data_IF_766623275715
#
_entry.id   IF_766623275715
#
_cell.length_a   1.000
_cell.length_b   1.000
_cell.length_c   1.000
_cell.angle_alpha   90.00
_cell.angle_beta   90.00
_cell.angle_gamma   90.00
#
_symmetry.space_group_name_H-M   'P 1'
#
loop_
_entity.id
_entity.type
_entity.pdbx_description
1 polymer ?
#
# COMPACT_ATOMS: atom_id res chain seq x y z
N UNK A 1 11.87 -11.39 9.01
CA UNK A 1 10.47 -10.87 7.70
C UNK A 1 11.49 -9.53 7.25
N UNK A 2 11.39 -9.34 5.98
CA UNK A 2 11.72 -8.30 4.49
C UNK A 2 10.39 -7.45 4.33
N UNK A 3 11.00 -6.74 4.00
CA UNK A 3 9.94 -5.23 3.17
C UNK A 3 10.62 -4.55 2.79
N UNK A 4 10.15 -5.21 0.74
CA UNK A 4 10.14 -4.89 -0.27
C UNK A 4 9.36 -3.38 -0.94
N UNK A 5 9.90 -2.21 -1.00
CA UNK A 5 9.25 -0.95 -1.88
C UNK A 5 9.60 -1.36 -3.62
N UNK A 6 8.19 -2.11 -3.66
CA UNK A 6 8.22 -2.43 -4.98
C UNK A 6 8.04 -1.24 -5.98
N UNK A 7 7.43 -0.05 -5.53
CA UNK A 7 7.68 0.87 -6.22
C UNK A 7 7.25 2.47 -5.48
N UNK A 8 7.26 3.22 -5.89
CA UNK A 8 7.36 4.79 -4.81
C UNK A 8 6.80 5.80 -5.18
N UNK A 9 6.47 6.07 -6.97
CA UNK A 9 6.28 6.57 -7.36
C UNK A 9 4.36 7.35 -6.89
N UNK A 10 3.69 8.60 -7.03
CA UNK A 10 2.65 8.99 -6.64
C UNK A 10 1.81 8.61 -8.27
N UNK A 11 0.29 8.81 -7.89
CA UNK A 11 -0.51 8.89 -9.35
C UNK A 11 0.14 9.61 -10.24
N UNK A 12 0.88 10.30 -10.70
CA UNK A 12 2.02 10.80 -11.70
C UNK A 12 2.77 9.74 -12.46
N UNK A 13 2.69 9.37 -13.65
CA UNK A 13 3.45 8.35 -14.39
C UNK A 13 4.87 8.91 -14.57
N UNK A 14 5.87 7.68 -13.75
CA UNK A 14 7.05 7.83 -14.47
C UNK A 14 7.64 6.91 -15.05
N UNK A 15 8.86 7.14 -15.64
CA UNK A 15 9.54 6.63 -16.94
C UNK A 15 10.64 5.99 -16.29
N UNK A 16 11.11 6.19 -14.63
CA UNK A 16 11.85 5.60 -13.81
C UNK A 16 11.71 5.19 -12.17
N UNK A 17 10.19 4.99 -12.36
CA UNK A 17 9.93 4.50 -10.76
C UNK A 17 8.10 4.51 -11.62
N UNK A 18 8.12 2.69 -10.63
CA UNK A 18 6.57 2.18 -10.71
C UNK A 18 5.72 3.05 -9.50
N UNK A 19 4.52 2.77 -9.41
CA UNK A 19 3.33 3.01 -8.71
C UNK A 19 3.58 2.78 -7.34
N UNK A 20 3.16 3.23 -5.88
CA UNK A 20 3.41 3.43 -4.87
C UNK A 20 2.71 2.10 -4.52
N UNK A 21 4.14 0.53 -3.81
CA UNK A 21 3.61 -1.03 -3.88
C UNK A 21 4.48 -1.32 -2.67
N UNK A 22 3.98 -2.09 -1.69
CA UNK A 22 5.29 -2.57 -0.90
C UNK A 22 4.64 -4.30 -0.70
N UNK A 23 5.75 -5.06 -0.64
CA UNK A 23 6.07 -6.70 -0.67
C UNK A 23 6.55 -6.94 0.58
N UNK A 24 5.54 -7.24 1.51
CA UNK A 24 6.03 -8.37 2.96
C UNK A 24 6.17 -9.34 2.92
N UNK A 25 7.15 -10.23 3.28
CA UNK A 25 7.41 -11.23 3.60
C UNK A 25 7.90 -11.72 5.06
N UNK A 26 7.09 -13.00 5.28
CA UNK A 26 7.35 -12.96 7.02
C UNK A 26 6.71 -14.86 6.64
N UNK A 27 7.37 -15.61 6.96
CA UNK A 27 7.40 -17.19 6.93
C UNK A 27 6.81 -17.61 5.76
N UNK A 28 5.75 -18.33 5.28
CA UNK A 28 5.55 -18.36 4.35
C UNK A 28 4.47 -17.76 3.35
N UNK A 29 4.05 -16.73 4.01
CA UNK A 29 3.26 -15.62 3.46
C UNK A 29 3.43 -14.41 3.13
N UNK A 30 3.32 -13.80 2.14
CA UNK A 30 3.91 -12.56 0.86
C UNK A 30 2.55 -12.06 0.42
N UNK A 31 2.66 -10.71 1.37
CA UNK A 31 1.60 -9.79 1.13
C UNK A 31 2.39 -8.91 0.24
N UNK A 32 1.36 -8.58 -0.82
CA UNK A 32 1.28 -7.41 -1.69
C UNK A 32 0.34 -6.34 -1.14
N UNK A 33 1.16 -5.33 -0.77
CA UNK A 33 0.01 -3.59 -0.54
C UNK A 33 0.15 -2.89 -2.17
N UNK A 34 -1.53 -2.82 -2.20
CA UNK A 34 -1.22 -2.06 -3.58
C UNK A 34 -1.05 -3.26 -4.89
N UNK A 35 -1.55 -2.49 -6.24
CA UNK A 35 -1.11 -3.17 -7.43
C UNK A 35 -2.17 -2.07 -8.46
N UNK A 36 -1.09 -1.14 -8.38
CA UNK A 36 -1.05 -0.27 -9.75
C UNK A 36 -1.03 -0.52 -10.89
N UNK A 37 -1.35 0.03 -12.17
CA UNK A 37 -0.61 -0.02 -13.13
C UNK A 37 0.96 -0.21 -13.68
N UNK A 38 1.41 -1.25 -14.31
CA UNK A 38 2.56 -1.95 -14.28
C UNK A 38 3.37 -2.91 -13.03
N UNK A 39 2.34 -2.69 -12.34
CA UNK A 39 2.92 -3.81 -10.75
C UNK A 39 3.17 -5.36 -11.29
N UNK A 40 2.94 -5.75 -12.95
CA UNK A 40 3.36 -7.23 -12.64
C UNK A 40 5.15 -7.03 -13.56
N UNK A 41 5.55 -5.79 -14.21
CA UNK A 41 7.00 -5.15 -14.31
C UNK A 41 7.86 -5.11 -13.25
N UNK A 42 6.85 -4.20 -12.16
CA UNK A 42 7.39 -3.23 -10.63
C UNK A 42 8.01 -4.76 -10.23
N UNK A 43 7.25 -6.49 -9.98
CA UNK A 43 7.46 -6.97 -9.83
C UNK A 43 8.84 -8.28 -9.97
N UNK A 44 8.87 -7.80 -11.17
CA UNK A 44 9.75 -8.71 -12.17
C UNK A 44 11.50 -7.67 -11.78
N UNK A 45 10.96 -6.48 -12.33
CA UNK A 45 12.11 -5.87 -11.91
C UNK A 45 13.23 -6.03 -10.82
N UNK A 46 12.02 -5.80 -10.00
CA UNK A 46 12.44 -6.35 -8.44
C UNK A 46 12.71 -8.18 -8.34
N UNK A 47 13.02 -8.97 -9.07
CA UNK A 47 13.27 -10.34 -8.82
C UNK A 47 12.01 -11.24 -7.94
N UNK A 48 11.18 -10.35 -7.98
CA UNK A 48 10.01 -11.41 -7.06
C UNK A 48 8.97 -12.16 -7.65
N UNK A 49 9.16 -13.86 -7.17
CA UNK A 49 8.14 -14.69 -7.83
C UNK A 49 6.72 -14.22 -7.48
N UNK A 50 6.25 -13.97 -8.55
CA UNK A 50 4.61 -13.41 -9.11
C UNK A 50 3.62 -14.51 -8.70
N UNK A 51 4.25 -15.42 -8.39
CA UNK A 51 3.75 -17.00 -7.65
C UNK A 51 3.78 -17.10 -6.38
N UNK A 52 4.62 -16.44 -5.69
CA UNK A 52 4.62 -16.52 -4.21
C UNK A 52 3.70 -15.53 -3.68
N UNK A 53 2.87 -14.50 -4.11
CA UNK A 53 2.22 -13.98 -3.34
C UNK A 53 0.84 -14.65 -2.97
N UNK A 54 1.10 -14.52 -1.86
CA UNK A 54 -0.33 -15.23 -1.03
C UNK A 54 -1.41 -14.43 -0.79
N UNK A 55 -1.39 -13.15 -0.85
CA UNK A 55 -2.40 -12.02 -0.86
C UNK A 55 -1.82 -10.84 -1.31
N UNK A 56 -3.16 -9.67 -1.73
CA UNK A 56 -2.91 -8.81 -2.28
C UNK A 56 -3.46 -7.79 -1.44
N UNK A 57 -3.22 -7.00 -0.99
CA UNK A 57 -4.50 -5.83 0.30
C UNK A 57 -4.32 -4.58 -1.08
N UNK A 58 -5.39 -4.41 -1.37
CA UNK A 58 -6.00 -2.75 -1.25
C UNK A 58 -6.21 -1.99 -0.80
N UNK A 59 -5.18 -0.39 -0.93
CA UNK A 59 -6.04 0.69 0.10
C UNK A 59 -7.43 1.10 -0.18
N UNK A 60 -7.24 1.45 -1.62
CA UNK A 60 -8.62 2.09 -1.82
C UNK A 60 -8.50 2.10 -3.61
N UNK A 61 -8.84 2.36 -4.31
CA UNK A 61 -9.20 2.31 -5.72
C UNK A 61 -9.00 3.50 -6.72
N UNK A 62 -8.23 4.25 -6.33
CA UNK A 62 -7.63 5.10 -7.21
C UNK A 62 -6.57 4.45 -8.40
N UNK A 63 -6.24 4.58 -9.92
CA UNK A 63 -5.81 3.73 -10.80
C UNK A 63 -4.41 3.17 -10.03
N UNK A 64 -3.62 3.86 -9.62
CA UNK A 64 -2.41 3.56 -9.46
C UNK A 64 -2.11 3.00 -8.11
N UNK A 65 -3.40 2.23 -7.78
CA UNK A 65 -3.56 1.76 -6.51
C UNK A 65 -3.72 -0.18 -6.76
N UNK A 66 -5.06 0.12 -7.56
CA UNK A 66 -5.61 -1.44 -8.23
C UNK A 66 -5.66 -1.55 -9.60
N UNK A 67 -5.73 -0.96 -10.06
CA UNK A 67 -5.99 -0.90 -12.21
C UNK A 67 -4.86 -2.08 -12.18
N UNK A 68 -3.64 -2.63 -11.92
CA UNK A 68 -3.07 -3.35 -12.26
C UNK A 68 -3.31 -5.15 -11.54
N UNK A 69 -4.31 -4.44 -10.61
CA UNK A 69 -4.79 -6.25 -10.14
C UNK A 69 -5.10 -7.19 -11.22
N UNK A 70 -5.92 -7.15 -12.16
CA UNK A 70 -6.37 -7.90 -13.24
C UNK A 70 -5.38 -8.82 -14.21
N UNK A 71 -4.17 -7.63 -14.74
CA UNK A 71 -2.96 -7.96 -15.11
C UNK A 71 -2.06 -9.25 -14.66
N UNK A 72 -1.99 -8.62 -12.82
CA UNK A 72 -1.34 -9.69 -12.35
C UNK A 72 -1.93 -10.41 -12.24
N UNK A 73 -3.30 -10.71 -11.97
CA UNK A 73 -4.06 -11.94 -11.97
C UNK A 73 -3.69 -13.04 -13.40
N UNK A 74 -3.68 -12.45 -14.45
CA UNK A 74 -3.31 -12.86 -15.89
C UNK A 74 -1.87 -13.38 -15.66
N UNK A 75 -1.30 -12.56 -15.37
CA UNK A 75 0.15 -12.94 -15.04
C UNK A 75 0.25 -14.22 -14.06
N UNK A 76 -0.32 -14.49 -13.55
CA UNK A 76 0.07 -15.73 -12.40
C UNK A 76 -0.87 -16.99 -12.97
N UNK A 77 -2.04 -16.61 -13.93
CA UNK A 77 -2.62 -17.80 -14.54
C UNK A 77 -1.49 -17.90 -15.55
N UNK A 78 -0.95 -17.12 -16.04
CA UNK A 78 -0.13 -17.73 -17.34
C UNK A 78 0.94 -18.54 -17.17
N UNK A 79 1.70 -17.78 -15.64
CA UNK A 79 2.82 -18.68 -15.30
C UNK A 79 2.11 -19.85 -14.17
N UNK A 80 0.89 -20.45 -14.48
CA UNK A 80 0.46 -21.74 -14.25
C UNK A 80 0.37 -21.70 -12.83
N UNK A 81 0.21 -20.74 -11.59
CA UNK A 81 -0.25 -20.77 -10.30
C UNK A 81 -1.50 -21.87 -10.40
N UNK A 82 -1.47 -22.52 -9.24
CA UNK A 82 -2.29 -23.42 -8.53
C UNK A 82 -2.97 -23.12 -7.05
N UNK A 83 -1.56 -22.21 -6.45
CA UNK A 83 -2.41 -21.73 -5.43
C UNK A 83 -3.29 -21.01 -5.32
N UNK A 84 -4.32 -20.54 -4.54
CA UNK A 84 -5.43 -19.32 -4.03
C UNK A 84 -4.55 -18.51 -3.95
N UNK A 85 -5.30 -17.50 -4.33
CA UNK A 85 -5.02 -15.80 -4.07
C UNK A 85 -5.93 -15.78 -2.96
N UNK A 86 -5.76 -14.38 -2.21
CA UNK A 86 -6.62 -13.64 -1.54
C UNK A 86 -6.46 -12.36 -1.47
N UNK A 87 -7.70 -11.91 -1.39
CA UNK A 87 -7.69 -10.48 -1.86
C UNK A 87 -8.11 -9.76 -0.35
N UNK A 88 -7.07 -9.25 -0.22
CA UNK A 88 -7.84 -8.02 1.22
C UNK A 88 -8.37 -6.55 1.12
N UNK A 89 -9.46 -6.63 1.21
CA UNK A 89 -10.33 -5.95 0.59
C UNK A 89 -11.43 -5.33 1.70
N UNK A 90 -11.31 -3.88 2.08
CA UNK A 90 -12.86 -3.34 2.81
C UNK A 90 -14.27 -3.75 2.26
N UNK A 91 -14.72 -3.76 2.97
CA UNK A 91 -16.18 -4.35 3.10
C UNK A 91 -17.15 -3.81 1.41
N UNK A 92 -17.05 -2.11 1.47
CA UNK A 92 -17.40 -1.31 0.80
C UNK A 92 -16.85 -1.70 -0.52
N UNK A 93 -15.55 -2.21 -1.21
CA UNK A 93 -14.67 -1.71 -2.16
C UNK A 93 -15.07 -3.12 -2.68
N UNK A 94 -15.73 -4.16 -1.87
CA UNK A 94 -15.18 -6.06 -2.09
C UNK A 94 -15.84 -6.49 -4.06
N UNK A 95 -17.42 -5.90 -3.67
CA UNK A 95 -18.23 -6.18 -4.99
C UNK A 95 -17.70 -5.37 -6.31
N UNK A 96 -17.15 -3.97 -6.20
CA UNK A 96 -16.28 -3.47 -7.13
C UNK A 96 -15.37 -4.21 -7.53
N UNK A 97 -14.50 -4.59 -7.35
CA UNK A 97 -13.26 -5.60 -7.44
C UNK A 97 -13.56 -6.78 -7.95
N UNK A 98 -14.80 -7.43 -7.50
CA UNK A 98 -14.99 -8.92 -7.98
C UNK A 98 -15.56 -8.51 -9.49
N UNK A 99 -16.79 -7.24 -9.38
CA UNK A 99 -17.21 -6.82 -11.11
C UNK A 99 -16.53 -6.28 -12.11
N UNK A 100 -15.08 -5.80 -11.49
CA UNK A 100 -13.73 -5.15 -12.52
C UNK A 100 -12.91 -6.64 -12.85
N UNK A 101 -12.74 -7.86 -11.79
CA UNK A 101 -12.25 -8.83 -12.51
C UNK A 101 -13.34 -9.58 -13.01
N UNK A 102 -14.19 -9.97 -13.16
CA UNK A 102 -15.21 -10.10 -13.96
C UNK A 102 -15.48 -9.64 -15.46
N UNK A 103 -15.45 -8.26 -15.75
CA UNK A 103 -15.94 -7.37 -16.65
C UNK A 103 -14.34 -7.81 -16.92
N UNK A 104 -13.21 -7.90 -16.83
CA UNK A 104 -12.12 -8.02 -17.45
C UNK A 104 -11.62 -9.75 -17.43
N UNK A 105 -12.95 -10.32 -18.07
CA UNK A 105 -12.90 -11.42 -17.91
C UNK A 105 -12.43 -12.97 -17.51
N UNK A 106 -11.91 -12.48 -16.54
CA UNK A 106 -11.23 -13.05 -15.35
C UNK A 106 -12.23 -14.22 -15.09
N UNK A 107 -12.88 -15.46 -15.68
CA UNK A 107 -13.74 -15.42 -14.96
C UNK A 107 -13.56 -17.15 -14.29
N UNK A 108 -13.94 -17.00 -12.93
CA UNK A 108 -13.42 -18.44 -11.67
C UNK A 108 -13.48 -19.63 -12.45
N UNK A 109 -14.36 -19.97 -13.59
CA UNK A 109 -14.76 -21.40 -14.17
C UNK A 109 -13.31 -21.67 -14.94
N UNK A 110 -12.74 -20.37 -15.34
CA UNK A 110 -11.57 -20.41 -16.42
C UNK A 110 -10.10 -20.21 -15.80
N UNK A 111 -10.24 -20.57 -14.48
CA UNK A 111 -9.03 -19.99 -13.65
C UNK A 111 -8.57 -21.94 -13.25
N UNK A 112 -7.43 -21.56 -12.68
CA UNK A 112 -6.55 -22.72 -12.10
C UNK A 112 -6.56 -22.38 -10.60
N UNK A 113 -6.52 -21.57 -10.47
CA UNK A 113 -6.92 -21.28 -8.87
C UNK A 113 -7.90 -20.54 -8.45
N UNK A 114 -8.49 -20.92 -7.22
CA UNK A 114 -9.12 -19.97 -6.41
C UNK A 114 -8.78 -18.79 -6.09
N UNK A 115 -9.98 -17.73 -5.78
CA UNK A 115 -9.53 -16.13 -5.42
C UNK A 115 -10.42 -16.08 -4.07
N UNK A 116 -10.09 -15.91 -2.65
CA UNK A 116 -10.34 -15.72 -1.65
C UNK A 116 -10.78 -14.37 -1.28
N UNK A 117 -11.64 -13.93 -1.12
CA UNK A 117 -11.65 -12.15 -0.52
C UNK A 117 -11.60 -12.13 1.08
N UNK A 118 -10.32 -11.57 1.74
CA UNK A 118 -10.63 -11.15 3.38
C UNK A 118 -10.96 -9.99 3.20
N UNK A 119 -12.28 -10.22 3.58
CA UNK A 119 -12.98 -8.77 4.04
C UNK A 119 -12.49 -7.95 5.47
N UNK A 120 -11.71 -6.46 5.22
CA UNK A 120 -11.33 -5.57 6.18
C UNK A 120 -12.36 -5.01 6.15
N UNK A 121 -12.10 -4.54 7.90
CA UNK A 121 -13.46 -3.76 8.44
C UNK A 121 -12.60 -2.96 9.58
N UNK A 122 -13.48 -1.45 9.06
CA UNK A 122 -12.47 -0.58 9.81
C UNK A 122 -12.10 -0.62 11.47
N UNK A 123 -11.58 -0.28 11.93
CA UNK A 123 -10.81 -0.37 13.35
C UNK A 123 -11.31 -2.07 13.71
N UNK A 124 -10.89 -3.16 12.96
CA UNK A 124 -11.23 -4.27 13.29
C UNK A 124 -9.54 -4.85 12.89
N UNK A 125 -8.96 -5.71 13.67
CA UNK A 125 -8.11 -6.30 13.48
C UNK A 125 -8.20 -7.27 13.05
N UNK A 126 -7.46 -8.14 11.58
CA UNK A 126 -7.85 -9.13 10.96
C UNK A 126 -6.18 -10.08 11.23
N UNK A 127 -5.99 -10.91 11.80
CA UNK A 127 -4.94 -11.91 11.20
C UNK A 127 -5.61 -12.77 9.86
N UNK A 128 -4.00 -12.51 9.24
CA UNK A 128 -4.32 -13.23 7.89
C UNK A 128 -3.19 -14.41 7.87
N UNK A 129 -1.80 -14.46 8.60
CA UNK A 129 -1.16 -15.51 9.06
C UNK A 129 -1.01 -15.82 10.34
N UNK A 130 -0.12 -16.76 10.78
CA UNK A 130 0.46 -16.79 12.06
C UNK A 130 1.04 -15.23 12.26
N UNK A 131 2.17 -14.87 11.65
CA UNK A 131 2.49 -13.99 12.17
C UNK A 131 2.67 -12.60 11.62
N UNK A 132 1.19 -12.15 11.19
CA UNK A 132 0.93 -11.49 10.40
C UNK A 132 -0.57 -10.77 10.75
N UNK A 133 -0.53 -9.64 11.41
CA UNK A 133 -2.21 -9.40 11.71
C UNK A 133 -2.18 -7.83 11.25
N UNK A 134 -3.38 -7.05 10.62
CA UNK A 134 -3.51 -6.25 9.70
C UNK A 134 -4.70 -5.26 10.45
N UNK A 135 -4.82 -3.85 10.65
CA UNK A 135 -5.41 -2.95 11.66
C UNK A 135 -5.93 -2.10 10.71
N UNK A 136 -6.61 -2.01 9.98
CA UNK A 136 -7.06 -0.98 9.15
C UNK A 136 -7.80 -0.09 9.86
N UNK A 137 -7.49 1.66 9.63
CA UNK A 137 -8.00 2.87 9.87
C UNK A 137 -8.85 3.57 8.95
N UNK A 138 -10.11 3.95 8.42
CA UNK A 138 -10.43 4.69 7.22
C UNK A 138 -9.71 6.37 7.82
N UNK A 139 -9.11 6.58 6.48
CA UNK A 139 -8.51 7.75 6.27
C UNK A 139 -9.57 9.04 5.98
N UNK A 140 -8.74 10.33 5.58
CA UNK A 140 -9.74 11.54 5.10
C UNK A 140 -9.10 11.37 3.04
N UNK A 141 -8.38 10.76 3.15
CA UNK A 141 -7.95 11.09 1.27
C UNK A 141 -9.60 11.48 0.12
N UNK A 142 -10.07 10.93 0.76
CA UNK A 142 -11.10 11.07 -0.23
C UNK A 142 -12.77 11.43 -0.15
N UNK A 143 -12.45 12.63 1.23
CA UNK A 143 -13.36 13.01 1.73
C UNK A 143 -14.23 14.52 0.78
N UNK A 144 -13.09 14.71 -0.02
CA UNK A 144 -13.76 15.45 -0.58
C UNK A 144 -14.75 15.26 -1.60
N UNK A 145 -14.56 14.17 -2.21
CA UNK A 145 -15.28 13.38 -2.85
C UNK A 145 -16.73 12.79 -2.27
N UNK A 146 -17.16 13.13 -1.10
CA UNK A 146 -18.51 12.41 -0.60
C UNK A 146 -20.06 13.28 -1.24
N UNK A 147 -19.14 14.92 -1.47
CA UNK A 147 -20.35 15.77 -1.99
C UNK A 147 -20.90 15.28 -3.50
N UNK A 148 -20.16 14.38 -4.12
CA UNK A 148 -20.70 13.60 -5.52
C UNK A 148 -21.22 12.67 -5.03
N UNK A 149 -21.59 11.69 -4.07
CA UNK A 149 -22.10 10.29 -3.77
C UNK A 149 -23.82 10.76 -4.40
N UNK A 150 -24.39 12.02 -3.88
CA UNK A 150 -26.00 11.63 -4.65
C UNK A 150 -26.11 11.82 -5.58
N UNK A 151 -25.04 12.75 -6.77
CA UNK A 151 -25.12 12.36 -7.82
C UNK A 151 -24.20 11.47 -8.24
N UNK A 152 -23.59 10.05 -7.95
CA UNK A 152 -22.96 9.10 -8.35
C UNK A 152 -23.33 8.03 -7.33
N UNK A 153 -24.68 7.40 -7.13
CA UNK A 153 -24.68 6.52 -6.14
C UNK A 153 -23.79 5.26 -6.42
N UNK A 154 -22.69 4.76 -7.33
CA UNK A 154 -22.20 3.62 -7.48
C UNK A 154 -20.60 3.92 -6.78
N UNK A 155 -20.51 5.32 -6.42
CA UNK A 155 -19.31 5.43 -5.56
C UNK A 155 -19.18 5.05 -4.34
N UNK A 156 -17.89 4.29 -4.12
CA UNK A 156 -17.68 3.40 -2.54
C UNK A 156 -16.20 4.26 -2.14
N UNK A 157 -16.75 5.11 -1.41
CA UNK A 157 -15.47 6.22 -0.47
C UNK A 157 -15.12 5.38 0.21
N UNK A 158 -13.88 4.82 -0.17
CA UNK A 158 -13.16 4.08 1.06
C UNK A 158 -11.23 4.08 0.73
N UNK A 159 -11.10 4.53 1.79
CA UNK A 159 -9.22 5.16 1.77
C UNK A 159 -9.11 4.57 3.39
N UNK A 160 -7.83 4.01 3.09
CA UNK A 160 -7.52 3.47 4.76
C UNK A 160 -6.23 3.40 4.90
N UNK A 161 -5.31 3.99 6.29
CA UNK A 161 -4.13 3.57 6.56
C UNK A 161 -4.36 2.59 7.10
N UNK A 162 -3.30 1.94 7.57
CA UNK A 162 -2.91 0.40 7.68
C UNK A 162 -1.72 0.60 9.17
N UNK A 163 -1.89 -0.42 10.20
CA UNK A 163 -1.11 -1.27 11.19
C UNK A 163 -0.69 -2.41 10.82
N UNK A 164 0.68 -3.16 10.45
CA UNK A 164 0.54 -3.99 10.12
C UNK A 164 1.80 -4.59 11.35
N UNK A 165 1.59 -5.57 12.17
CA UNK A 165 1.78 -6.37 13.13
C UNK A 165 2.47 -7.61 12.80
N UNK A 166 3.72 -7.55 12.51
CA UNK A 166 4.48 -8.55 11.66
C UNK A 166 6.15 -9.02 12.44
N UNK A 167 5.55 -10.21 12.74
CA UNK A 167 6.99 -10.81 13.89
C UNK A 167 7.08 -10.01 14.78
N UNK A 168 6.30 -9.57 15.66
CA UNK A 168 6.13 -8.48 16.64
C UNK A 168 6.71 -7.31 16.43
N UNK A 169 6.87 -6.85 15.18
CA UNK A 169 7.46 -5.74 14.31
C UNK A 169 5.83 -4.45 14.22
N UNK A 170 5.90 -3.62 14.71
CA UNK A 170 4.81 -2.82 14.08
C UNK A 170 5.11 -1.32 13.16
N UNK A 171 4.32 -1.61 12.36
CA UNK A 171 4.79 -1.10 10.70
C UNK A 171 3.44 -0.66 10.22
N UNK A 172 3.38 0.91 10.25
CA UNK A 172 2.41 1.97 9.99
C UNK A 172 3.13 2.20 8.40
N UNK A 173 1.80 1.91 7.68
CA UNK A 173 1.86 2.67 6.27
C UNK A 173 0.40 3.39 6.63
N UNK A 174 0.54 4.59 5.93
CA UNK A 174 -0.48 5.92 5.65
C UNK A 174 -1.56 5.43 4.88
N UNK A 175 -0.94 5.14 3.62
CA UNK A 175 -1.54 4.91 2.28
C UNK A 175 -1.78 6.41 1.40
N UNK A 176 -2.35 6.89 1.04
CA UNK A 176 -3.00 7.69 0.60
C UNK A 176 -3.70 8.80 1.82
N UNK A 177 -3.15 9.84 2.11
CA UNK A 177 -4.18 10.59 3.09
C UNK A 177 -4.43 12.12 2.72
N UNK A 178 -5.46 12.50 3.40
CA UNK A 178 -6.18 13.71 2.89
C UNK A 178 -6.17 15.06 3.79
N UNK A 179 -5.55 14.81 5.31
CA UNK A 179 -4.92 15.62 6.09
C UNK A 179 -3.81 14.96 7.17
N UNK A 180 -3.10 16.18 7.62
CA UNK A 180 -2.28 15.66 8.83
C UNK A 180 -2.41 15.13 10.08
N UNK A 181 -3.75 14.96 10.41
CA UNK A 181 -4.68 14.34 11.08
C UNK A 181 -4.51 13.05 11.19
N UNK A 182 -4.64 12.39 9.69
CA UNK A 182 -4.51 11.15 9.62
C UNK A 182 -3.00 10.61 9.43
N UNK A 183 -2.25 11.34 9.74
CA UNK A 183 -0.67 10.87 9.99
C UNK A 183 -0.61 10.46 11.89
N UNK A 184 -1.67 10.99 12.58
CA UNK A 184 -1.97 10.20 14.39
C UNK A 184 -2.81 9.25 14.32
N UNK A 185 -3.55 8.38 13.22
CA UNK A 185 -4.61 7.61 13.07
C UNK A 185 -4.24 6.66 14.37
N UNK A 186 -2.57 6.12 14.08
CA UNK A 186 -2.22 4.96 15.33
C UNK A 186 -0.85 5.66 15.70
N UNK A 187 -1.50 6.87 16.64
CA UNK A 187 -0.21 7.65 17.45
C UNK A 187 -0.29 6.69 18.84
N UNK A 188 -1.08 5.85 19.18
CA UNK A 188 -0.78 5.03 20.85
C UNK A 188 -0.38 3.89 20.45
N UNK A 189 0.47 3.74 19.51
CA UNK A 189 1.45 2.70 19.05
C UNK A 189 2.62 3.26 18.58
N UNK A 190 3.25 2.45 18.82
CA UNK A 190 4.65 2.94 18.94
C UNK A 190 5.44 2.36 17.76
N UNK A 191 5.24 2.85 16.94
CA UNK A 191 5.57 1.54 15.47
C UNK A 191 7.58 1.64 15.15
N UNK A 192 7.73 0.41 15.13
CA UNK A 192 9.39 0.20 14.36
C UNK A 192 9.15 1.19 13.06
N UNK A 193 8.17 1.43 11.98
CA UNK A 193 9.12 1.37 11.11
C UNK A 193 7.20 2.56 10.66
N UNK A 194 7.42 3.51 10.24
CA UNK A 194 6.15 4.39 9.69
C UNK A 194 6.58 4.72 8.26
N UNK A 195 5.86 4.66 7.19
CA UNK A 195 5.99 4.67 5.85
C UNK A 195 4.69 5.32 5.50
N UNK A 196 5.13 6.66 4.96
CA UNK A 196 4.21 8.46 4.80
C UNK A 196 4.47 8.53 3.42
N UNK A 197 3.43 8.78 2.80
CA UNK A 197 3.29 9.68 1.44
C UNK A 197 3.43 11.29 1.65
N UNK A 198 3.87 11.78 0.85
CA UNK A 198 4.66 13.04 0.99
C UNK A 198 3.74 13.90 -0.26
N UNK A 199 3.05 13.49 -1.54
CA UNK A 199 2.58 14.37 -2.01
C UNK A 199 0.73 15.34 -1.70
N UNK A 200 -0.03 14.62 -1.06
CA UNK A 200 -0.96 15.09 -0.44
C UNK A 200 -0.59 16.14 0.47
N UNK A 201 0.19 15.71 1.02
CA UNK A 201 0.65 16.53 2.63
C UNK A 201 1.77 17.32 2.32
N UNK A 202 2.16 18.15 2.70
CA UNK A 202 3.40 18.94 2.60
C UNK A 202 4.35 18.61 3.45
N UNK A 203 5.69 18.40 3.18
CA UNK A 203 6.65 17.47 3.89
C UNK A 203 6.85 18.06 5.26
N UNK A 204 6.82 19.49 5.54
CA UNK A 204 7.06 20.27 6.95
C UNK A 204 6.17 20.07 7.55
N UNK A 205 4.76 19.17 7.48
CA UNK A 205 3.48 19.18 8.01
C UNK A 205 4.25 17.30 8.81
N UNK A 206 4.38 16.57 7.72
CA UNK A 206 5.22 15.53 7.85
C UNK A 206 6.03 15.54 9.01
N UNK A 207 7.11 16.11 8.67
CA UNK A 207 8.01 16.48 9.87
C UNK A 207 7.50 17.06 10.94
N UNK A 208 6.91 18.04 11.26
CA UNK A 208 6.33 18.57 12.25
C UNK A 208 5.81 17.32 13.51
N UNK A 209 4.79 16.90 12.41
CA UNK A 209 3.92 15.67 13.38
C UNK A 209 4.98 14.49 14.00
N UNK A 210 5.81 14.29 12.63
CA UNK A 210 6.97 13.22 13.39
C UNK A 210 7.95 12.90 14.55
N UNK A 211 7.89 14.51 14.74
CA UNK A 211 8.54 14.94 16.34
C UNK A 211 7.37 14.78 17.38
N UNK A 212 6.59 14.69 17.23
CA UNK A 212 5.43 14.11 18.21
C UNK A 212 4.94 12.60 18.67
N UNK A 213 5.66 11.85 17.41
CA UNK A 213 5.35 10.66 17.63
C UNK A 213 6.61 10.34 18.13
N UNK A 214 6.65 8.91 19.08
CA UNK A 214 8.11 8.33 19.39
C UNK A 214 7.98 6.98 17.73
N UNK A 215 8.85 7.63 16.95
CA UNK A 215 8.89 6.70 15.72
C UNK A 215 10.44 5.69 15.52
N UNK A 216 10.12 5.10 15.04
CA UNK A 216 11.68 4.31 14.39
C UNK A 216 11.84 5.08 13.48
N UNK A 217 12.02 4.04 12.27
CA UNK A 217 12.73 4.59 10.82
C UNK A 217 11.03 4.80 10.20
N UNK A 218 11.77 5.46 9.30
CA UNK A 218 10.35 6.75 8.51
C UNK A 218 11.17 6.69 7.08
N UNK A 219 10.23 6.02 6.64
CA UNK A 219 9.93 6.05 4.94
C UNK A 219 8.94 6.87 4.09
N UNK A 220 9.31 7.92 3.04
CA UNK A 220 8.76 8.33 2.33
C UNK A 220 8.50 8.07 1.40
N UNK A 221 7.18 7.77 0.52
CA UNK A 221 6.90 7.19 -0.63
C UNK A 221 5.55 8.35 -1.03
N UNK A 222 5.73 7.57 -2.14
CA UNK A 222 4.26 8.54 -3.36
C UNK A 222 4.73 9.87 -3.86
N UNK A 223 6.08 9.95 -4.58
CA UNK A 223 6.53 11.22 -4.69
C UNK A 223 6.60 11.36 -6.39
N UNK A 224 6.10 11.82 -6.98
CA UNK A 224 7.10 12.48 -8.40
C UNK A 224 8.58 12.52 -8.81
N UNK A 225 8.55 12.55 -9.91
CA UNK A 225 9.83 12.74 -10.08
C UNK A 225 10.25 14.40 -9.87
N UNK A 226 9.36 15.41 -10.22
CA UNK A 226 9.77 16.81 -10.28
C UNK A 226 9.42 16.84 -9.06
N UNK A 227 9.00 16.17 -7.77
CA UNK A 227 9.31 16.33 -6.62
C UNK A 227 10.41 15.80 -5.49
N UNK A 228 10.99 14.87 -6.19
CA UNK A 228 11.86 14.27 -5.56
C UNK A 228 13.44 14.86 -5.36
N UNK A 229 13.48 16.04 -6.08
CA UNK A 229 14.75 17.01 -5.87
C UNK A 229 14.57 17.78 -4.77
N UNK A 230 13.41 18.40 -4.29
CA UNK A 230 13.29 18.95 -3.51
C UNK A 230 12.84 18.82 -2.61
N UNK A 231 12.43 17.31 -2.14
CA UNK A 231 12.20 16.18 -0.86
C UNK A 231 13.85 15.90 -0.26
N UNK A 232 15.00 16.03 -1.44
CA UNK A 232 16.08 15.27 -0.84
C UNK A 232 16.76 16.85 -0.12
N UNK A 233 16.77 17.65 -1.14
CA UNK A 233 17.42 18.71 -0.34
C UNK A 233 16.55 19.23 0.71
N UNK A 234 15.47 19.09 1.16
CA UNK A 234 14.82 19.61 2.54
C UNK A 234 15.58 18.13 3.83
N UNK A 235 15.64 16.93 3.08
CA UNK A 235 15.95 16.03 3.85
C UNK A 235 17.52 16.38 4.06
N UNK A 236 18.28 16.58 3.66
CA UNK A 236 19.82 16.91 3.67
C UNK A 236 19.55 18.45 4.65
N UNK A 237 18.91 19.33 4.97
CA UNK A 237 18.84 20.47 5.50
C UNK A 237 18.70 19.54 6.98
N UNK A 238 18.00 18.46 7.46
CA UNK A 238 17.76 18.05 8.60
C UNK A 238 18.94 17.85 9.57
N UNK A 239 18.61 17.72 11.04
CA UNK A 239 19.87 17.16 11.80
C UNK A 239 20.23 16.27 11.58
N UNK A 240 21.50 15.70 12.01
CA UNK A 240 22.15 14.28 11.96
C UNK A 240 21.01 13.37 12.32
N UNK A 241 20.54 13.11 13.45
CA UNK A 241 20.09 12.22 14.17
C UNK A 241 18.52 12.11 12.99
N UNK A 242 17.80 13.40 12.86
CA UNK A 242 16.95 13.19 11.84
C UNK A 242 16.53 12.59 10.48
N UNK A 243 17.69 12.82 10.25
CA UNK A 243 18.58 12.24 8.49
C UNK A 243 18.96 10.76 8.97
N UNK A 244 19.43 9.88 10.40
CA UNK A 244 19.61 8.88 10.54
C UNK A 244 18.22 8.31 10.42
N UNK A 245 16.79 8.68 10.78
CA UNK A 245 15.31 8.63 10.75
C UNK A 245 14.38 7.97 9.50
N UNK A 246 14.99 9.54 8.95
CA UNK A 246 14.06 9.20 8.11
C UNK A 246 14.74 9.34 6.07
N UNK A 247 13.90 8.68 6.10
CA UNK A 247 14.79 8.44 4.16
C UNK A 247 13.99 7.96 3.10
N UNK A 248 13.62 8.68 2.12
CA UNK A 248 13.19 8.97 1.21
C UNK A 248 13.23 7.39 0.11
N UNK A 249 11.87 6.44 0.12
CA UNK A 249 12.05 5.37 0.04
C UNK A 249 12.76 5.48 -1.85
N UNK A 250 13.51 4.03 -2.31
CA UNK A 250 13.49 3.85 -3.96
C UNK A 250 12.85 3.06 -3.98
N UNK A 251 12.32 2.95 -5.10
CA UNK A 251 11.93 1.05 -5.86
C UNK A 251 12.69 0.17 -5.96
N UNK A 252 12.83 -1.09 -4.83
CA UNK A 252 13.45 -1.97 -4.83
C UNK A 252 14.35 -2.11 -3.50
N UNK A 253 14.45 -0.42 -2.69
CA UNK A 253 14.71 -0.70 -1.90
C UNK A 253 14.20 -2.10 -0.78
N UNK A 254 15.15 -3.06 0.06
CA UNK A 254 15.24 -4.08 1.08
C UNK A 254 15.24 -3.81 2.38
N UNK A 255 14.16 -3.70 3.14
CA UNK A 255 14.57 -4.00 4.51
C UNK A 255 14.55 -4.93 5.44
N UNK A 256 15.72 -5.82 5.71
CA UNK A 256 15.53 -7.25 6.82
C UNK A 256 15.22 -7.02 7.91
N UNK A 257 14.32 -7.06 8.55
CA UNK A 257 13.78 -6.62 10.01
C UNK A 257 13.98 -7.92 10.83
#
# INVERSE_FOLDING_TARGET
MEIIFIGTCSGKASSNRFYTSLFFSSGNYNLLVDSGDGISRALLSNRININSIKGVLLTHLHPDHFSGLASLIVQMKMMNRRDSLEILIHESLKTVIEEYLLKSYLLPAKMKFEIHYKVLRDNTQLKISENISILPRKNSHLNDLEKYVESYPALSLYSASFLFQIEGKKIIYTSDIGSDKDLLLFNEFNPDIFISEVSHIPISVILDKIIIIKLGKIYLVHYSDEEEPMLREILATLSVDLRNKIMLAEDGLSLKI
#
